data_IF_471194969505
#
_entry.id   IF_471194969505
#
_cell.length_a   1.000
_cell.length_b   1.000
_cell.length_c   1.000
_cell.angle_alpha   90.00
_cell.angle_beta   90.00
_cell.angle_gamma   90.00
#
_symmetry.space_group_name_H-M   'P 1'
#
loop_
_entity.id
_entity.type
_entity.pdbx_description
1 polymer ?
#
# COMPACT_ATOMS: atom_id res chain seq x y z
N UNK A 1 -18.14 -23.43 -32.14
CA UNK A 1 -17.64 -22.18 -32.86
C UNK A 1 -15.77 -22.49 -32.34
N UNK A 2 -14.72 -22.58 -33.11
CA UNK A 2 -13.37 -22.17 -32.86
C UNK A 2 -13.36 -20.59 -33.34
N UNK A 3 -12.96 -20.01 -32.32
CA UNK A 3 -12.76 -18.53 -32.56
C UNK A 3 -10.82 -18.73 -32.57
N UNK A 4 -10.84 -18.21 -33.33
CA UNK A 4 -8.73 -18.23 -33.97
C UNK A 4 -8.48 -16.32 -33.23
N UNK A 5 -7.79 -16.30 -32.41
CA UNK A 5 -6.98 -15.15 -32.11
C UNK A 5 -6.80 -14.02 -33.13
N UNK A 6 -6.70 -12.66 -33.14
CA UNK A 6 -5.80 -12.12 -34.11
C UNK A 6 -4.63 -11.80 -33.88
N UNK A 7 -3.71 -12.43 -35.26
CA UNK A 7 -2.46 -11.85 -34.91
C UNK A 7 -1.43 -11.09 -34.41
N UNK A 8 -1.95 -10.30 -34.05
CA UNK A 8 -1.68 -9.18 -33.00
C UNK A 8 -1.99 -8.88 -31.36
N UNK A 9 -2.95 -9.94 -31.60
CA UNK A 9 -3.46 -10.58 -30.02
C UNK A 9 -2.48 -10.63 -28.95
N UNK A 10 -2.45 -10.20 -27.66
CA UNK A 10 -1.76 -10.46 -26.91
C UNK A 10 -2.50 -10.40 -25.05
N UNK A 11 -1.57 -11.57 -24.88
CA UNK A 11 -2.63 -11.83 -23.45
C UNK A 11 -1.47 -11.20 -22.28
N UNK A 12 -2.08 -10.61 -21.05
CA UNK A 12 -1.31 -9.85 -20.04
C UNK A 12 -1.95 -10.55 -18.86
N UNK A 13 -1.50 -10.66 -17.27
CA UNK A 13 -2.08 -10.98 -16.47
C UNK A 13 -0.78 -10.98 -15.37
N UNK A 14 -1.73 -10.23 -14.26
CA UNK A 14 -1.07 -9.94 -12.70
C UNK A 14 -1.82 -11.09 -12.14
N UNK A 15 -0.98 -11.27 -11.10
CA UNK A 15 -0.94 -12.55 -9.79
C UNK A 15 -0.09 -11.39 -8.69
N UNK A 16 -0.66 -12.09 -7.39
CA UNK A 16 -0.04 -11.51 -6.21
C UNK A 16 1.41 -13.08 -5.79
N UNK A 17 1.49 -13.46 -6.86
CA UNK A 17 1.96 -14.96 -6.44
C UNK A 17 2.68 -15.63 -8.14
N UNK A 18 3.61 -15.63 -8.10
CA UNK A 18 4.24 -16.52 -9.17
C UNK A 18 3.50 -17.87 -9.68
N UNK A 19 2.81 -18.08 -9.12
CA UNK A 19 1.81 -19.61 -9.33
C UNK A 19 2.67 -21.10 -8.46
N UNK A 20 3.28 -20.54 -7.73
CA UNK A 20 3.93 -21.75 -6.65
C UNK A 20 3.22 -21.77 -5.37
N UNK A 21 2.30 -20.47 -4.99
CA UNK A 21 1.23 -20.76 -4.00
C UNK A 21 1.68 -19.29 -2.99
N UNK A 22 1.34 -19.52 -2.24
CA UNK A 22 1.77 -18.20 -1.25
C UNK A 22 2.89 -18.87 -0.35
N UNK A 23 4.16 -18.40 0.14
CA UNK A 23 5.34 -18.99 0.89
C UNK A 23 5.39 -17.42 1.65
N UNK A 24 5.20 -16.39 1.74
CA UNK A 24 5.29 -15.34 2.68
C UNK A 24 4.03 -15.30 3.66
N UNK A 25 2.72 -16.22 3.82
CA UNK A 25 1.34 -15.57 4.27
C UNK A 25 0.78 -14.67 4.13
N UNK A 26 1.10 -14.05 2.95
CA UNK A 26 0.26 -12.54 2.91
C UNK A 26 -0.98 -12.64 1.87
N UNK A 27 -1.22 -14.11 1.09
CA UNK A 27 -1.92 -14.57 0.34
C UNK A 27 -2.52 -16.01 0.20
N UNK A 28 -2.69 -16.12 1.47
CA UNK A 28 -3.52 -17.13 1.99
C UNK A 28 -4.54 -17.38 0.86
N UNK A 29 -4.49 -18.62 0.51
CA UNK A 29 -6.36 -19.52 -0.21
C UNK A 29 -5.19 -19.39 -1.67
N UNK A 30 -4.32 -18.60 -2.13
CA UNK A 30 -3.30 -19.52 -3.24
C UNK A 30 -3.16 -20.67 -3.41
N UNK A 31 -3.69 -21.25 -5.05
CA UNK A 31 -3.42 -21.90 -5.00
C UNK A 31 -2.18 -22.45 -6.15
N UNK A 32 -1.18 -23.35 -6.11
CA UNK A 32 -0.37 -23.79 -6.87
C UNK A 32 -1.00 -23.61 -8.59
N UNK A 33 -0.24 -23.08 -9.44
CA UNK A 33 -0.53 -23.39 -11.21
C UNK A 33 -0.02 -24.57 -11.07
N UNK A 34 -0.82 -25.72 -12.13
CA UNK A 34 -0.24 -26.63 -12.72
C UNK A 34 1.29 -26.07 -13.63
N UNK A 35 2.09 -26.97 -13.53
CA UNK A 35 3.62 -26.55 -14.63
C UNK A 35 3.02 -26.14 -16.03
N UNK A 36 2.02 -27.08 -16.58
CA UNK A 36 1.74 -26.94 -18.05
C UNK A 36 0.74 -25.88 -18.26
N UNK A 37 0.59 -25.40 -17.33
CA UNK A 37 -0.17 -23.49 -17.02
C UNK A 37 1.12 -22.17 -17.52
N UNK A 38 2.15 -22.75 -16.48
CA UNK A 38 2.96 -22.01 -16.23
C UNK A 38 3.89 -21.86 -17.57
N UNK A 39 4.18 -23.35 -18.10
CA UNK A 39 4.82 -23.62 -19.40
C UNK A 39 4.38 -22.22 -20.74
N UNK A 40 3.24 -22.21 -20.60
CA UNK A 40 2.16 -21.29 -21.39
C UNK A 40 2.59 -19.73 -21.60
N UNK A 41 3.32 -19.29 -20.34
CA UNK A 41 3.48 -17.81 -20.15
C UNK A 41 5.10 -17.28 -20.93
N UNK A 42 4.92 -17.20 -22.17
CA UNK A 42 6.64 -17.07 -22.39
C UNK A 42 7.46 -15.50 -21.65
N UNK A 43 6.65 -15.01 -20.74
CA UNK A 43 7.25 -13.86 -20.50
C UNK A 43 6.85 -13.93 -19.03
N UNK A 44 7.74 -13.88 -17.91
CA UNK A 44 7.21 -13.47 -16.38
C UNK A 44 8.61 -13.06 -16.22
N UNK A 45 7.27 -11.58 -15.32
CA UNK A 45 8.63 -10.56 -14.43
C UNK A 45 8.11 -10.24 -13.07
N UNK A 46 8.74 -10.09 -12.09
CA UNK A 46 7.86 -9.39 -10.99
C UNK A 46 8.05 -7.58 -10.98
N UNK A 47 7.15 -7.27 -10.37
CA UNK A 47 7.28 -5.67 -10.16
C UNK A 47 6.81 -5.66 -9.03
N UNK A 48 8.42 -4.80 -8.59
CA UNK A 48 8.53 -4.41 -7.04
C UNK A 48 7.75 -2.36 -6.97
N UNK A 49 8.00 -2.43 -5.43
CA UNK A 49 7.31 -0.64 -5.12
C UNK A 49 8.49 0.26 -5.88
N UNK A 50 7.43 1.09 -6.29
CA UNK A 50 8.21 1.96 -7.36
C UNK A 50 8.79 3.09 -6.46
N UNK A 51 10.01 3.99 -7.05
CA UNK A 51 10.81 4.60 -6.41
C UNK A 51 10.06 5.86 -5.99
N UNK A 52 10.81 6.27 -4.37
CA UNK A 52 9.80 7.40 -3.46
C UNK A 52 8.86 8.28 -4.18
N UNK A 53 10.02 8.84 -4.91
CA UNK A 53 9.72 10.31 -6.19
C UNK A 53 8.20 9.82 -6.89
N UNK A 54 8.54 8.92 -7.46
CA UNK A 54 7.34 8.56 -8.41
C UNK A 54 6.30 7.89 -7.57
N UNK A 55 6.31 7.59 -6.50
CA UNK A 55 4.91 7.27 -5.87
C UNK A 55 4.37 7.98 -5.05
N UNK A 56 5.23 9.39 -5.12
CA UNK A 56 4.87 10.65 -4.43
C UNK A 56 3.90 11.19 -5.49
N UNK A 57 4.66 11.32 -6.74
CA UNK A 57 3.80 11.63 -7.90
C UNK A 57 2.46 10.97 -8.25
N UNK A 58 2.02 9.45 -7.78
CA UNK A 58 1.11 9.09 -8.46
C UNK A 58 0.12 9.71 -7.22
N UNK A 59 0.63 9.27 -6.08
CA UNK A 59 -0.43 9.80 -4.86
C UNK A 59 -1.04 11.15 -5.09
N UNK A 60 0.28 12.13 -5.12
CA UNK A 60 -0.68 13.42 -5.52
C UNK A 60 -0.95 13.64 -6.79
N UNK A 61 -0.81 13.19 -8.17
CA UNK A 61 -1.93 12.96 -9.25
C UNK A 61 -3.44 12.44 -8.86
N UNK A 62 -3.68 11.44 -7.63
CA UNK A 62 -4.74 10.61 -7.42
C UNK A 62 -5.76 11.87 -6.34
N UNK A 63 -4.77 12.21 -5.01
CA UNK A 63 -5.26 13.13 -4.30
C UNK A 63 -5.29 14.93 -4.71
N UNK A 64 -5.93 15.58 -5.38
CA UNK A 64 -5.31 16.67 -6.04
C UNK A 64 -5.37 18.18 -4.79
N UNK A 65 -6.06 17.72 -3.53
CA UNK A 65 -6.02 18.98 -2.29
C UNK A 65 -4.58 18.63 -2.36
N UNK A 66 -3.89 17.79 -2.29
CA UNK A 66 -2.52 17.99 -2.19
C UNK A 66 -1.66 18.17 -3.06
N UNK A 67 -2.38 19.46 -4.08
CA UNK A 67 -1.29 19.55 -5.38
C UNK A 67 -0.88 20.70 -5.06
N UNK A 68 -0.42 21.12 -3.98
CA UNK A 68 0.67 22.23 -3.57
C UNK A 68 1.76 21.90 -2.84
N UNK A 69 2.28 22.86 -2.51
CA UNK A 69 4.27 22.79 -1.88
C UNK A 69 4.27 21.83 -0.20
N UNK A 70 2.98 22.00 0.25
CA UNK A 70 3.26 22.01 1.90
C UNK A 70 2.25 20.22 1.55
N UNK A 71 1.28 19.96 0.22
CA UNK A 71 0.20 19.08 0.18
C UNK A 71 1.64 17.60 -0.32
N UNK A 72 2.36 18.23 -0.98
CA UNK A 72 3.23 17.18 -1.37
C UNK A 72 4.44 16.97 -0.29
N UNK A 73 4.68 17.57 0.52
CA UNK A 73 5.56 17.11 1.88
C UNK A 73 4.94 16.26 2.74
N UNK A 74 3.69 16.50 2.66
CA UNK A 74 2.28 15.86 3.82
C UNK A 74 2.66 14.32 3.22
N UNK A 75 2.21 14.05 1.27
CA UNK A 75 2.29 13.17 0.49
C UNK A 75 3.83 12.21 0.74
N UNK A 76 4.77 13.24 0.56
CA UNK A 76 5.86 12.20 0.73
C UNK A 76 6.48 11.61 2.07
N UNK A 77 5.87 12.23 3.34
CA UNK A 77 5.87 11.69 4.87
C UNK A 77 4.90 10.32 4.53
N UNK A 78 3.66 10.45 3.77
CA UNK A 78 3.19 9.46 4.06
C UNK A 78 3.78 7.80 3.07
N UNK A 79 4.17 8.31 2.13
CA UNK A 79 4.83 7.67 1.07
C UNK A 79 6.00 6.80 2.28
N UNK A 80 6.97 7.70 2.69
CA UNK A 80 7.86 7.41 3.96
C UNK A 80 7.78 6.59 4.57
N UNK A 81 6.61 6.80 5.11
CA UNK A 81 5.81 5.44 6.43
C UNK A 81 5.25 4.17 5.64
N UNK A 82 4.97 4.32 4.02
CA UNK A 82 5.16 3.46 3.86
C UNK A 82 6.45 2.31 3.21
N UNK A 83 7.16 2.95 3.05
CA UNK A 83 8.66 2.35 2.75
C UNK A 83 9.54 2.03 4.10
N UNK A 84 8.70 2.61 5.14
CA UNK A 84 9.27 1.98 6.73
C UNK A 84 8.53 0.38 6.69
N UNK A 85 7.61 0.31 6.88
CA UNK A 85 6.43 -0.66 6.97
C UNK A 85 7.03 -1.42 5.76
N UNK A 86 7.08 -1.20 4.75
CA UNK A 86 7.89 -1.97 3.58
C UNK A 86 9.38 -3.15 3.78
N UNK A 87 10.12 -2.19 4.74
CA UNK A 87 11.69 -2.18 5.02
C UNK A 87 11.10 -3.31 6.43
N UNK A 88 10.03 -2.51 7.33
CA UNK A 88 9.71 -3.58 8.61
C UNK A 88 9.04 -5.45 8.26
N UNK A 89 8.70 -4.75 7.38
CA UNK A 89 8.08 -6.49 6.64
C UNK A 89 9.08 -7.37 6.04
N UNK A 90 10.17 -6.80 4.92
CA UNK A 90 11.41 -7.72 4.71
C UNK A 90 11.98 -8.39 5.73
N UNK A 91 12.18 -7.48 7.11
CA UNK A 91 13.10 -7.33 8.55
C UNK A 91 12.49 -8.54 9.16
N UNK A 92 10.85 -9.06 8.88
CA UNK A 92 10.40 -9.54 9.58
C UNK A 92 9.66 -8.96 11.37
N UNK A 93 10.02 -7.54 11.10
CA UNK A 93 9.39 -6.57 12.17
C UNK A 93 8.39 -6.45 11.98
N UNK A 94 7.14 -6.74 11.39
CA UNK A 94 5.82 -6.66 11.12
C UNK A 94 5.37 -7.48 10.10
N UNK A 95 4.19 -7.92 10.03
CA UNK A 95 3.76 -8.84 8.99
C UNK A 95 2.56 -8.07 8.20
N UNK A 96 2.34 -6.88 7.97
CA UNK A 96 1.33 -5.98 7.67
C UNK A 96 2.32 -5.04 6.71
N UNK A 97 1.87 -4.66 5.53
CA UNK A 97 2.62 -4.26 4.61
C UNK A 97 1.62 -2.82 4.10
N UNK A 98 2.25 -1.64 3.52
CA UNK A 98 1.21 -0.33 3.08
C UNK A 98 1.90 -0.81 1.61
N UNK A 99 0.67 -0.85 0.59
CA UNK A 99 0.58 -1.03 -0.48
C UNK A 99 0.25 0.52 -1.58
N UNK A 100 0.90 1.14 -2.04
CA UNK A 100 0.45 2.58 -2.92
C UNK A 100 -0.96 2.57 -2.98
N UNK A 101 -1.95 1.68 -3.36
CA UNK A 101 -3.26 1.58 -2.81
C UNK A 101 -3.55 2.31 -1.41
N UNK A 102 -2.61 2.07 -0.43
CA UNK A 102 -3.06 2.23 1.07
C UNK A 102 -2.59 3.45 1.41
N UNK A 103 -1.92 4.03 0.76
CA UNK A 103 -1.40 5.43 0.37
C UNK A 103 -2.69 6.26 0.23
N UNK A 104 -2.75 5.73 -0.72
CA UNK A 104 -3.96 6.76 -1.91
C UNK A 104 -5.08 6.97 -1.19
N UNK A 105 -5.58 5.77 0.15
CA UNK A 105 -6.90 5.63 1.05
C UNK A 105 -6.37 6.29 2.28
N UNK A 106 -5.14 6.66 2.38
CA UNK A 106 -4.70 7.21 3.38
C UNK A 106 -5.27 8.68 3.30
N UNK A 107 -4.61 9.04 2.66
CA UNK A 107 -4.72 11.02 2.08
C UNK A 107 -6.20 11.22 1.86
N UNK A 108 -6.83 10.05 0.97
CA UNK A 108 -8.32 10.33 1.16
C UNK A 108 -9.18 10.37 2.45
N UNK A 109 -8.98 9.13 3.25
CA UNK A 109 -9.65 9.78 4.62
C UNK A 109 -8.75 10.53 5.24
N UNK A 110 -7.62 10.95 5.30
CA UNK A 110 -7.10 12.25 5.67
C UNK A 110 -7.50 13.47 5.18
N UNK A 111 -8.10 13.56 4.14
CA UNK A 111 -9.27 14.87 3.76
C UNK A 111 -10.88 14.92 4.67
N UNK A 112 -11.23 14.15 4.29
CA UNK A 112 -12.28 13.31 4.86
C UNK A 112 -12.68 13.72 6.05
N UNK A 113 -11.55 13.12 7.13
CA UNK A 113 -11.99 13.26 8.52
C UNK A 113 -10.69 14.71 8.79
N UNK A 114 -10.35 15.58 7.61
CA UNK A 114 -9.39 16.67 8.26
C UNK A 114 -8.26 16.14 9.51
N UNK A 115 -8.11 15.32 9.22
CA UNK A 115 -6.78 14.64 10.20
C UNK A 115 -6.09 13.74 9.28
N UNK A 116 -5.17 13.72 9.39
CA UNK A 116 -3.46 12.79 9.01
C UNK A 116 -3.56 11.42 9.91
N UNK A 117 -3.51 12.12 11.01
CA UNK A 117 -3.37 10.74 11.82
C UNK A 117 -4.34 9.66 11.96
N UNK A 118 -5.52 10.71 11.91
CA UNK A 118 -6.48 9.49 12.27
C UNK A 118 -6.96 8.97 10.88
N UNK A 119 -6.57 9.76 9.64
CA UNK A 119 -6.87 8.66 8.52
C UNK A 119 -5.89 7.95 8.24
N UNK A 120 -4.44 7.72 8.84
CA UNK A 120 -3.62 6.79 9.16
C UNK A 120 -4.35 5.55 9.83
N UNK A 121 -4.68 5.96 11.23
CA UNK A 121 -5.16 5.16 12.15
C UNK A 121 -6.11 3.93 11.26
N UNK A 122 -7.22 4.69 10.88
CA UNK A 122 -8.23 4.05 10.02
C UNK A 122 -8.19 3.08 8.97
N UNK A 123 -6.94 3.61 8.19
CA UNK A 123 -6.53 3.58 6.94
C UNK A 123 -5.58 1.75 7.32
N UNK A 124 -5.04 2.11 8.02
CA UNK A 124 -3.42 0.84 8.27
C UNK A 124 -3.21 0.46 9.56
N UNK A 125 -3.11 1.54 10.49
CA UNK A 125 -2.96 1.50 11.91
C UNK A 125 -4.19 -0.30 12.61
N UNK A 126 -5.20 -0.08 12.31
CA UNK A 126 -6.50 -0.64 12.71
C UNK A 126 -6.79 -2.13 12.21
N UNK A 127 -5.89 -2.16 10.92
CA UNK A 127 -5.44 -3.23 10.67
C UNK A 127 -4.45 -4.28 10.88
N UNK A 128 -3.35 -4.02 11.90
CA UNK A 128 -1.95 -4.16 12.27
C UNK A 128 -2.66 -5.27 13.34
N UNK A 129 -2.00 -6.48 13.84
CA UNK A 129 -2.17 -6.99 14.73
C UNK A 129 -1.26 -6.37 15.82
N UNK A 130 -2.32 -6.42 16.90
CA UNK A 130 -1.98 -5.58 18.08
C UNK A 130 -0.65 -5.43 18.69
N UNK A 131 0.52 -6.56 18.45
CA UNK A 131 1.60 -6.63 19.00
C UNK A 131 2.68 -5.68 18.37
N UNK A 132 1.79 -5.48 16.91
CA UNK A 132 2.76 -4.67 15.60
C UNK A 132 2.50 -2.90 15.67
N UNK A 133 1.46 -2.63 16.15
CA UNK A 133 0.97 -1.72 16.32
C UNK A 133 1.79 -0.60 16.83
N UNK A 134 2.70 -0.70 17.88
CA UNK A 134 3.49 0.16 18.78
C UNK A 134 4.88 0.44 17.47
N UNK A 135 5.34 -0.27 16.96
CA UNK A 135 6.20 -0.51 15.73
C UNK A 135 5.63 -0.01 14.28
N UNK A 136 4.44 -0.21 14.34
CA UNK A 136 3.59 0.83 13.03
C UNK A 136 3.97 2.63 13.46
N UNK A 137 3.16 2.71 14.78
CA UNK A 137 2.95 4.03 14.96
C UNK A 137 4.69 4.85 15.67
N UNK A 138 5.48 4.14 15.33
CA UNK A 138 7.08 4.59 15.37
C UNK A 138 7.23 4.88 14.17
N UNK A 139 7.18 3.97 13.12
CA UNK A 139 7.06 4.58 11.84
C UNK A 139 6.97 5.60 11.48
N UNK A 140 5.30 6.08 11.75
CA UNK A 140 4.63 7.39 11.71
C UNK A 140 5.42 8.40 11.96
N UNK A 141 5.37 8.45 13.71
CA UNK A 141 5.94 9.35 14.22
C UNK A 141 7.26 9.80 13.34
N UNK A 142 8.53 8.98 13.19
CA UNK A 142 9.28 9.17 12.58
C UNK A 142 9.41 10.12 10.97
N UNK A 143 8.39 9.37 10.40
CA UNK A 143 7.94 10.41 9.20
C UNK A 143 7.40 11.91 9.61
N UNK A 144 6.49 12.33 10.43
CA UNK A 144 5.91 13.47 10.98
C UNK A 144 6.08 14.02 11.93
N UNK A 145 7.12 13.52 12.44
CA UNK A 145 7.50 14.44 13.84
C UNK A 145 6.40 14.03 15.17
N UNK A 146 5.67 13.64 15.32
CA UNK A 146 4.06 13.84 16.31
C UNK A 146 4.33 11.98 16.63
N UNK A 147 3.93 11.84 17.77
CA UNK A 147 3.33 10.78 18.09
C UNK A 147 1.58 10.52 17.67
N UNK A 148 1.33 9.60 17.94
CA UNK A 148 -0.13 8.69 17.43
C UNK A 148 -1.05 9.05 18.48
N UNK A 149 -1.71 10.06 19.05
CA UNK A 149 -2.70 10.02 19.93
C UNK A 149 -3.35 8.73 19.99
N UNK A 150 -3.58 8.57 20.99
CA UNK A 150 -4.33 6.97 21.38
C UNK A 150 -5.76 7.54 22.05
N UNK A 151 -6.38 7.10 20.64
CA UNK A 151 -8.14 6.95 20.96
C UNK A 151 -8.84 8.16 20.58
N UNK A 152 -8.34 9.63 19.88
CA UNK A 152 -8.84 10.93 19.93
C UNK A 152 -10.13 10.81 18.81
N UNK A 153 -11.36 10.32 19.07
CA UNK A 153 -12.43 10.99 18.06
C UNK A 153 -12.28 12.31 18.13
N UNK A 154 -12.40 13.02 16.79
CA UNK A 154 -12.04 14.55 16.45
C UNK A 154 -12.84 15.21 17.15
N UNK A 155 -12.93 16.05 18.01
CA UNK A 155 -13.94 16.80 18.64
C UNK A 155 -14.80 17.42 17.27
N UNK A 156 -16.00 16.90 17.51
CA UNK A 156 -17.15 17.94 16.18
C UNK A 156 -16.35 19.45 16.12
N UNK A 157 -16.47 19.92 14.78
CA UNK A 157 -16.63 21.30 14.27
C UNK A 157 -17.29 21.97 15.41
N UNK A 158 -17.32 23.03 16.12
CA UNK A 158 -17.38 24.03 16.45
C UNK A 158 -17.97 25.10 15.40
N UNK A 159 -19.62 24.87 15.79
CA UNK A 159 -20.24 25.82 14.59
C UNK A 159 -19.91 27.40 15.09
#
# INVERSE_FOLDING_TARGET
KVIRPHPSFRLFATANTVGLGDTTGLYHGTQQINQAQMDRWNIVTTLNYLPHEQEVDIVTAKSPTYDNKEGREKISAMVATADLTRSGFVAGDISTVMSPRTVITWADNAEIFGSIPLGFRVTFLNKCDEVERSTVAEYYQRCFGTELEDGVVAPAPTQ
#
